data_IF_781836862110
#
_entry.id   IF_781836862110
#
_cell.length_a   1.000
_cell.length_b   1.000
_cell.length_c   1.000
_cell.angle_alpha   90.00
_cell.angle_beta   90.00
_cell.angle_gamma   90.00
#
_symmetry.space_group_name_H-M   'P 1'
#
loop_
_entity.id
_entity.type
_entity.pdbx_description
1 polymer ?
#
# COMPACT_ATOMS: atom_id res chain seq x y z
N UNK A 1 -24.11 -7.90 -4.24
CA UNK A 1 -22.57 -8.05 -4.91
C UNK A 1 -21.90 -6.86 -4.07
N UNK A 2 -20.79 -7.46 -3.09
CA UNK A 2 -20.34 -6.71 -2.26
C UNK A 2 -19.69 -5.86 -3.57
N UNK A 3 -19.59 -4.41 -2.89
CA UNK A 3 -18.36 -3.48 -3.88
C UNK A 3 -17.12 -3.65 -3.24
N UNK A 4 -15.99 -3.13 -3.57
CA UNK A 4 -14.55 -4.01 -2.93
C UNK A 4 -14.51 -2.21 -2.29
N UNK A 5 -14.09 -1.97 -1.53
CA UNK A 5 -13.17 -0.74 -0.60
C UNK A 5 -11.93 -0.78 -0.92
N UNK A 6 -11.72 0.39 -1.46
CA UNK A 6 -10.23 0.93 -2.19
C UNK A 6 -9.84 2.09 -0.60
N UNK A 7 -8.51 1.70 0.00
CA UNK A 7 -8.21 2.39 0.86
C UNK A 7 -6.83 3.06 0.35
N UNK A 8 -6.37 4.14 0.02
CA UNK A 8 -4.74 4.91 -0.12
C UNK A 8 -3.84 4.69 1.12
N UNK A 9 -3.14 3.68 1.74
CA UNK A 9 -2.72 3.82 2.99
C UNK A 9 -1.50 4.73 2.77
N UNK A 10 -0.55 4.75 1.53
CA UNK A 10 -0.01 5.54 1.79
C UNK A 10 0.15 6.04 0.27
N UNK A 11 -0.27 7.52 0.26
CA UNK A 11 -0.40 8.81 -0.86
C UNK A 11 0.71 9.06 -1.54
N UNK A 12 1.32 8.33 -2.46
CA UNK A 12 3.19 8.05 -3.12
C UNK A 12 3.20 10.08 -2.99
N UNK A 13 4.88 10.02 -3.00
CA UNK A 13 5.13 11.62 -3.36
C UNK A 13 6.91 11.02 -3.94
N UNK A 14 7.24 12.63 -4.10
CA UNK A 14 8.22 13.25 -4.75
C UNK A 14 8.81 14.11 -4.52
N UNK A 15 9.47 14.52 -3.87
CA UNK A 15 10.21 15.76 -2.73
C UNK A 15 11.51 16.09 -3.20
N UNK A 16 12.00 17.03 -3.53
CA UNK A 16 13.10 17.85 -3.96
C UNK A 16 13.77 18.37 -2.56
N UNK A 17 15.09 17.92 -1.69
CA UNK A 17 15.81 18.57 -0.70
C UNK A 17 16.75 18.05 -0.10
N UNK A 18 17.52 18.29 -1.30
CA UNK A 18 18.84 18.22 -1.86
C UNK A 18 19.77 17.01 -2.23
N UNK A 19 18.45 15.91 -2.14
CA UNK A 19 18.73 14.61 -2.93
C UNK A 19 16.71 14.57 -3.37
N UNK A 20 16.40 13.71 -4.24
CA UNK A 20 15.29 13.35 -4.36
C UNK A 20 14.81 12.22 -3.53
N UNK A 21 13.81 12.51 -3.05
CA UNK A 21 13.31 11.67 -2.30
C UNK A 21 11.67 11.29 -2.86
N UNK A 22 11.74 9.81 -2.68
CA UNK A 22 10.17 9.25 -3.60
C UNK A 22 9.98 8.39 -3.46
N UNK A 23 8.39 8.29 -2.79
CA UNK A 23 7.98 6.50 -2.63
C UNK A 23 6.49 6.08 -3.69
N UNK A 24 6.42 4.82 -3.88
CA UNK A 24 4.95 4.90 -4.34
C UNK A 24 3.94 4.98 -3.53
N UNK A 25 2.71 4.96 -4.18
CA UNK A 25 1.58 4.36 -3.73
C UNK A 25 1.60 3.29 -2.87
N UNK A 26 0.52 3.45 -2.08
CA UNK A 26 0.47 2.30 -1.29
C UNK A 26 -1.11 1.91 -1.06
N UNK A 27 -2.11 0.55 -1.83
CA UNK A 27 -3.41 0.83 -1.69
C UNK A 27 -3.98 -0.46 -1.25
N UNK A 28 -4.72 -0.47 -0.26
CA UNK A 28 -5.62 -1.62 0.15
C UNK A 28 -6.59 -1.89 -0.36
N UNK A 29 -7.30 -2.90 -1.13
CA UNK A 29 -8.44 -3.18 -1.53
C UNK A 29 -8.97 -4.46 -1.18
N UNK A 30 -10.15 -4.27 -0.28
CA UNK A 30 -10.95 -4.81 0.40
C UNK A 30 -12.02 -5.52 -0.16
N UNK A 31 -12.87 -6.91 -0.11
CA UNK A 31 -13.73 -7.44 -0.40
C UNK A 31 -14.21 -8.11 1.22
N UNK A 32 -15.19 -8.41 0.81
CA UNK A 32 -15.68 -9.36 1.87
C UNK A 32 -14.41 -10.54 2.48
N UNK A 33 -13.87 -11.31 1.55
CA UNK A 33 -13.40 -13.02 2.03
C UNK A 33 -11.46 -12.00 2.02
N UNK A 34 -11.24 -11.27 1.39
CA UNK A 34 -9.78 -10.43 0.58
C UNK A 34 -9.19 -9.78 0.89
N UNK A 35 -8.37 -9.16 1.63
CA UNK A 35 -7.61 -8.13 1.34
C UNK A 35 -6.06 -8.20 0.14
N UNK A 36 -6.14 -6.96 -0.33
CA UNK A 36 -4.86 -7.28 -1.61
C UNK A 36 -4.44 -5.53 -1.08
N UNK A 37 -2.85 -6.12 -0.80
CA UNK A 37 -2.31 -4.74 -0.67
C UNK A 37 -1.46 -4.88 -2.14
N UNK A 38 -1.61 -3.76 -2.93
CA UNK A 38 -1.25 -2.86 -4.22
C UNK A 38 0.04 -2.16 -3.64
N UNK A 39 1.20 -2.24 -4.23
CA UNK A 39 2.90 -1.97 -3.89
C UNK A 39 2.87 -1.91 -2.25
N UNK A 40 4.22 -1.75 -2.16
CA UNK A 40 4.91 -1.56 -0.36
C UNK A 40 5.68 -0.24 -0.34
N UNK A 41 5.47 0.64 -1.32
CA UNK A 41 6.31 1.84 -1.53
C UNK A 41 7.11 1.42 -0.97
N UNK A 42 8.48 2.21 -0.35
CA UNK A 42 9.87 2.15 -0.44
C UNK A 42 10.34 1.37 1.17
N UNK A 43 11.41 0.58 1.18
CA UNK A 43 11.29 -0.30 2.16
C UNK A 43 11.67 0.64 3.32
N UNK A 44 11.71 2.12 3.73
CA UNK A 44 11.41 2.61 5.34
C UNK A 44 9.42 2.94 5.38
N UNK A 45 8.93 2.57 4.58
CA UNK A 45 7.60 2.68 4.62
C UNK A 45 6.85 1.09 5.26
N UNK A 46 6.93 0.23 6.02
CA UNK A 46 6.96 -1.26 6.71
C UNK A 46 6.16 -0.73 7.96
N UNK A 47 6.82 0.40 8.85
CA UNK A 47 5.51 0.46 9.88
C UNK A 47 4.45 1.36 9.73
N UNK A 48 4.85 2.45 8.70
CA UNK A 48 3.58 3.04 8.18
C UNK A 48 2.34 2.48 8.19
N UNK A 49 2.90 1.17 7.05
CA UNK A 49 1.82 0.15 6.18
C UNK A 49 1.23 -0.42 7.35
N UNK A 50 1.89 -1.25 8.42
CA UNK A 50 1.75 -1.98 9.54
C UNK A 50 0.46 -1.17 10.61
N UNK A 51 0.70 0.20 10.83
CA UNK A 51 -0.11 0.73 11.56
C UNK A 51 -1.27 1.36 10.90
N UNK A 52 -0.88 1.94 9.66
CA UNK A 52 -2.45 1.96 9.07
C UNK A 52 -3.44 0.61 8.40
N UNK A 53 -2.92 -0.15 8.28
CA UNK A 53 -3.84 -2.01 8.54
C UNK A 53 -4.22 -1.72 9.76
N UNK A 54 -3.51 -1.87 10.94
CA UNK A 54 -3.73 -1.65 12.09
C UNK A 54 -4.94 -0.79 12.59
N UNK A 55 -4.73 0.44 11.93
CA UNK A 55 -6.42 1.43 12.02
C UNK A 55 -7.59 0.86 11.53
N UNK A 56 -7.04 -0.33 10.30
CA UNK A 56 -8.30 -0.92 9.77
C UNK A 56 -9.00 -2.40 10.31
N UNK A 57 -8.12 -2.31 11.49
CA UNK A 57 -8.68 -3.74 11.98
C UNK A 57 -8.20 -4.75 11.33
N UNK A 58 -6.94 -4.62 10.41
CA UNK A 58 -6.28 -5.32 9.72
C UNK A 58 -4.56 -6.23 10.20
N UNK A 59 -4.38 -7.46 10.75
CA UNK A 59 -3.49 -7.46 11.05
C UNK A 59 -2.62 -7.90 9.80
N UNK A 60 -1.42 -8.28 9.74
CA UNK A 60 -0.41 -8.44 8.37
C UNK A 60 -0.40 -9.46 7.77
N UNK A 61 -0.95 -10.94 8.34
CA UNK A 61 -1.55 -11.87 8.29
C UNK A 61 -2.90 -11.89 7.83
N UNK A 62 -3.91 -10.80 7.81
CA UNK A 62 -4.94 -10.81 7.28
C UNK A 62 -4.61 -10.11 6.03
N UNK A 63 -3.88 -9.77 5.39
CA UNK A 63 -3.58 -9.17 3.90
C UNK A 63 -3.44 -10.69 3.09
N UNK A 64 -4.17 -11.40 2.02
CA UNK A 64 -4.10 -12.12 1.25
C UNK A 64 -3.38 -12.36 0.68
N UNK A 65 -3.10 -10.86 -0.25
CA UNK A 65 -1.80 -11.06 -1.29
C UNK A 65 -1.27 -9.97 -1.46
N UNK A 66 -0.24 -9.78 -2.20
CA UNK A 66 0.75 -8.17 -2.37
C UNK A 66 0.91 -8.80 -3.96
N UNK A 67 0.48 -7.75 -4.51
CA UNK A 67 0.69 -6.84 -6.04
C UNK A 67 1.49 -5.92 -5.99
N UNK A 68 2.70 -5.97 -6.84
CA UNK A 68 3.41 -4.92 -6.51
C UNK A 68 3.45 -4.69 -8.69
N UNK A 69 3.09 -3.44 -8.55
CA UNK A 69 2.88 -2.81 -10.06
C UNK A 69 4.06 -2.68 -10.36
N UNK A 70 4.36 -2.96 -12.10
CA UNK A 70 5.71 -2.96 -12.18
C UNK A 70 5.44 -1.95 -13.73
N UNK A 71 6.53 -0.92 -13.46
CA UNK A 71 6.43 -0.08 -14.68
C UNK A 71 7.50 -0.76 -15.37
N UNK A 72 7.06 -0.99 -16.54
CA UNK A 72 8.01 -1.70 -17.91
C UNK A 72 8.90 -1.18 -17.98
N UNK A 73 10.58 -1.64 -18.06
CA UNK A 73 11.17 -0.43 -18.24
C UNK A 73 11.07 0.57 -19.63
N UNK A 74 11.66 1.51 -19.32
CA UNK A 74 11.53 2.70 -20.17
C UNK A 74 13.46 2.67 -20.36
#
# INVERSE_FOLDING_TARGET
MFQPLVDQLIVGYAREGGKYVATGSVTLVRSRDVNILVDCGDPWNGDEILQRLSELGIGKEGVSAVVFSLVAEQ
#
